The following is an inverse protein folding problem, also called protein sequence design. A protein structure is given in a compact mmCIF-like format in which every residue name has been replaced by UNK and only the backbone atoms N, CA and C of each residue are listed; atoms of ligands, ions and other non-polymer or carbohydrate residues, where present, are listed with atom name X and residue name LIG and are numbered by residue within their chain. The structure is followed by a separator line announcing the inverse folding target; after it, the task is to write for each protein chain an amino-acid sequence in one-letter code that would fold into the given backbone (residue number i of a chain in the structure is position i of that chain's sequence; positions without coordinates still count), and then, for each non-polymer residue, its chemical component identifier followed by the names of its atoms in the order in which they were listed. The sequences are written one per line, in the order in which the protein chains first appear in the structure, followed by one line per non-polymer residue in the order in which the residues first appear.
data_IF_106303556141
#
_entry.id   IF_106303556141
#
_cell.length_a   1.000
_cell.length_b   1.000
_cell.length_c   1.000
_cell.angle_alpha   90.00
_cell.angle_beta   90.00
_cell.angle_gamma   90.00
#
_symmetry.space_group_name_H-M   'P 1'
#
loop_
_entity.id
_entity.type
_entity.pdbx_description
1 polymer ?
#
# COMPACT_ATOMS: atom_id res chain seq x y z
N UNK A 1 -72.87 -37.45 7.19
CA UNK A 1 -72.55 -38.51 7.77
C UNK A 1 -70.61 -38.85 6.79
N UNK A 2 -69.32 -37.99 7.37
CA UNK A 2 -68.37 -37.90 6.27
C UNK A 2 -67.35 -39.04 7.04
N UNK A 3 -67.04 -39.83 5.96
CA UNK A 3 -66.45 -41.51 6.63
C UNK A 3 -65.20 -41.05 7.21
N UNK A 4 -64.71 -41.58 8.21
CA UNK A 4 -63.88 -42.32 9.42
C UNK A 4 -62.37 -42.46 8.41
N UNK A 5 -62.25 -42.24 6.68
CA UNK A 5 -61.04 -42.48 6.46
C UNK A 5 -60.57 -41.26 6.17
N UNK A 6 -61.47 -40.38 5.89
CA UNK A 6 -60.69 -38.57 5.49
C UNK A 6 -59.98 -38.05 6.34
N UNK A 7 -60.27 -38.51 7.84
CA UNK A 7 -59.79 -37.51 9.37
C UNK A 7 -58.46 -38.62 8.90
N UNK A 8 -58.23 -39.48 9.11
CA UNK A 8 -56.83 -40.40 9.16
C UNK A 8 -55.88 -39.79 7.84
N UNK A 9 -56.52 -39.76 7.16
CA UNK A 9 -55.45 -39.16 5.82
C UNK A 9 -55.07 -37.85 5.79
N UNK A 10 -55.91 -37.08 6.73
CA UNK A 10 -55.35 -35.54 6.76
C UNK A 10 -54.72 -35.42 8.11
N UNK A 11 -54.45 -36.55 9.11
CA UNK A 11 -53.58 -36.16 10.21
C UNK A 11 -52.42 -36.75 9.59
N UNK A 12 -52.04 -37.86 8.39
CA UNK A 12 -50.99 -38.10 7.87
C UNK A 12 -50.12 -37.19 6.94
N UNK A 13 -51.43 -36.46 6.42
CA UNK A 13 -50.84 -35.04 5.37
C UNK A 13 -50.56 -34.10 6.61
N UNK A 14 -50.69 -33.47 7.34
CA UNK A 14 -50.53 -33.00 8.44
C UNK A 14 -49.02 -33.14 8.94
N UNK A 15 -48.75 -34.18 9.38
CA UNK A 15 -47.81 -34.54 9.47
C UNK A 15 -46.29 -35.10 8.65
N UNK A 16 -47.14 -34.88 7.42
CA UNK A 16 -45.47 -35.38 6.51
C UNK A 16 -45.35 -33.74 6.13
N UNK A 17 -46.68 -32.43 6.08
CA UNK A 17 -46.46 -31.31 5.84
C UNK A 17 -45.23 -30.80 6.89
N UNK A 18 -45.61 -31.20 8.49
CA UNK A 18 -44.54 -30.78 9.93
C UNK A 18 -43.34 -31.36 8.90
N UNK A 19 -43.02 -32.44 9.22
CA UNK A 19 -41.86 -33.40 8.77
C UNK A 19 -41.23 -32.07 7.71
N UNK A 20 -41.43 -32.38 6.43
CA UNK A 20 -40.73 -31.37 5.38
C UNK A 20 -40.47 -30.01 5.86
N UNK A 21 -41.55 -29.46 6.53
CA UNK A 21 -40.99 -27.83 6.72
C UNK A 21 -39.72 -28.10 8.02
N UNK A 22 -39.81 -29.03 9.04
CA UNK A 22 -38.56 -29.20 9.70
C UNK A 22 -37.57 -29.44 9.09
N UNK A 23 -37.39 -30.75 7.80
CA UNK A 23 -36.33 -30.46 7.16
C UNK A 23 -35.49 -29.16 6.40
N UNK A 24 -36.92 -28.45 5.62
CA UNK A 24 -36.20 -27.08 4.91
C UNK A 24 -35.83 -26.31 5.89
N UNK A 25 -36.33 -26.15 7.50
CA UNK A 25 -35.92 -25.17 8.06
C UNK A 25 -34.79 -25.50 8.61
N UNK A 26 -34.27 -26.92 9.07
CA UNK A 26 -32.98 -27.50 9.24
C UNK A 26 -31.81 -27.07 8.20
N UNK A 27 -31.99 -26.72 6.75
CA UNK A 27 -31.49 -26.96 5.60
C UNK A 27 -30.87 -25.04 5.62
N UNK A 28 -32.21 -24.44 5.99
CA UNK A 28 -31.64 -22.73 5.62
C UNK A 28 -31.24 -22.47 7.06
N UNK A 29 -31.46 -23.15 8.09
CA UNK A 29 -30.49 -22.35 9.54
C UNK A 29 -29.29 -23.03 9.25
N UNK A 30 -28.59 -24.07 8.71
CA UNK A 30 -27.36 -24.48 8.60
C UNK A 30 -26.66 -23.89 7.00
N UNK A 31 -27.67 -23.52 6.47
CA UNK A 31 -26.80 -22.71 5.18
C UNK A 31 -26.51 -20.94 5.87
N UNK A 32 -27.69 -20.78 6.78
CA UNK A 32 -26.90 -19.52 6.74
C UNK A 32 -26.09 -19.27 7.96
N UNK A 33 -25.81 -20.49 8.91
CA UNK A 33 -24.62 -20.50 9.65
C UNK A 33 -23.65 -20.41 8.64
N UNK A 34 -23.79 -21.44 7.66
CA UNK A 34 -22.56 -21.46 7.06
C UNK A 34 -22.27 -20.25 6.39
N UNK A 35 -23.02 -19.58 5.72
CA UNK A 35 -22.88 -18.04 4.90
C UNK A 35 -22.44 -17.30 6.01
N UNK A 36 -22.81 -17.22 7.46
CA UNK A 36 -22.03 -16.35 8.28
C UNK A 36 -20.73 -16.64 8.70
N UNK A 37 -20.40 -17.98 9.24
CA UNK A 37 -19.06 -18.49 9.27
C UNK A 37 -18.38 -17.69 8.27
N UNK A 38 -18.62 -17.90 6.80
CA UNK A 38 -17.72 -17.64 5.84
C UNK A 38 -17.58 -16.11 5.65
N UNK A 39 -18.57 -15.47 5.67
CA UNK A 39 -18.53 -14.18 5.81
C UNK A 39 -17.35 -13.38 7.03
N UNK A 40 -17.69 -13.98 8.33
CA UNK A 40 -16.97 -13.58 9.40
C UNK A 40 -15.35 -14.04 9.08
N UNK A 41 -15.23 -14.99 7.94
CA UNK A 41 -13.58 -15.82 7.79
C UNK A 41 -13.16 -14.56 6.80
N UNK A 42 -14.34 -14.41 5.89
CA UNK A 42 -13.78 -12.81 4.85
C UNK A 42 -13.41 -11.70 5.78
N UNK A 43 -14.04 -11.33 6.70
CA UNK A 43 -13.98 -9.98 7.28
C UNK A 43 -13.13 -10.57 8.16
N UNK A 44 -12.59 -11.30 8.83
CA UNK A 44 -11.36 -11.47 9.67
C UNK A 44 -10.22 -11.75 8.42
N UNK A 45 -9.87 -11.98 7.13
CA UNK A 45 -9.40 -12.24 6.25
C UNK A 45 -8.98 -10.76 6.18
N UNK A 46 -9.77 -9.96 6.08
CA UNK A 46 -9.60 -8.54 5.11
C UNK A 46 -9.27 -7.59 6.26
N UNK A 47 -9.64 -7.67 7.57
CA UNK A 47 -9.11 -7.34 8.78
C UNK A 47 -7.75 -7.31 9.34
N UNK A 48 -7.27 -8.28 8.53
CA UNK A 48 -5.78 -8.96 9.00
C UNK A 48 -4.95 -8.32 7.82
N UNK A 49 -5.79 -8.15 6.36
CA UNK A 49 -5.41 -7.23 5.48
C UNK A 49 -6.34 -5.60 5.91
N UNK A 50 -5.99 -5.26 6.93
CA UNK A 50 -5.18 -4.09 7.29
C UNK A 50 -4.31 -3.98 6.54
N UNK A 51 -4.14 -3.75 5.26
CA UNK A 51 -2.65 -2.93 4.33
C UNK A 51 -2.56 -2.29 5.52
N UNK A 52 -1.81 -1.82 6.42
CA UNK A 52 -0.96 -0.38 6.86
C UNK A 52 -0.58 -0.52 6.13
N UNK A 53 -0.74 0.80 5.31
CA UNK A 53 -0.30 1.72 4.16
C UNK A 53 1.51 1.88 4.88
N UNK A 54 2.22 1.38 4.34
CA UNK A 54 3.54 1.61 4.66
C UNK A 54 4.06 2.98 4.57
N UNK A 55 4.59 4.08 5.20
CA UNK A 55 5.23 5.33 4.73
C UNK A 55 6.01 5.17 3.85
N UNK A 56 5.80 6.14 3.11
CA UNK A 56 6.52 6.25 1.88
C UNK A 56 7.20 7.50 1.84
N UNK A 57 8.64 7.55 1.56
CA UNK A 57 9.49 8.34 1.00
C UNK A 57 10.31 8.94 -0.46
N UNK A 58 10.14 9.96 -0.94
CA UNK A 58 10.56 9.72 -2.50
C UNK A 58 11.68 10.53 -2.75
N UNK A 59 12.52 8.79 -3.65
CA UNK A 59 14.14 9.76 -3.90
C UNK A 59 14.12 10.60 -4.90
N UNK A 60 14.53 12.05 -4.82
CA UNK A 60 14.78 12.70 -6.29
C UNK A 60 16.21 12.49 -6.37
N UNK A 61 15.91 11.78 -7.57
CA UNK A 61 17.44 11.79 -8.32
C UNK A 61 17.43 12.11 -9.58
N UNK A 62 16.51 12.13 -10.36
CA UNK A 62 16.78 13.06 -11.66
C UNK A 62 17.14 14.51 -12.05
N UNK A 63 18.61 14.75 -12.99
CA UNK A 63 18.87 16.00 -13.16
C UNK A 63 17.55 16.73 -14.40
N UNK A 64 17.70 17.76 -14.44
CA UNK A 64 16.82 18.77 -15.37
C UNK A 64 17.32 18.66 -16.38
N UNK A 65 16.09 18.15 -17.37
CA UNK A 65 16.13 17.63 -18.56
C UNK A 65 15.91 19.31 -19.30
N UNK A 66 17.01 19.66 -20.09
CA UNK A 66 16.39 20.15 -21.44
C UNK A 66 15.81 19.91 -22.32
N UNK A 67 14.59 20.47 -22.90
CA UNK A 67 13.77 20.34 -24.01
C UNK A 67 13.26 18.52 -24.14
N UNK A 68 12.93 18.01 -22.94
CA UNK A 68 12.68 16.52 -22.74
C UNK A 68 13.41 15.31 -22.88
N UNK A 69 14.96 15.50 -23.01
CA UNK A 69 15.64 14.46 -23.86
C UNK A 69 16.83 14.94 -22.91
N UNK A 70 17.45 13.85 -22.28
CA UNK A 70 18.28 14.01 -21.06
C UNK A 70 19.99 14.29 -22.24
N UNK A 71 20.21 15.22 -21.22
CA UNK A 71 21.95 15.37 -22.62
C UNK A 71 22.51 14.56 -22.51
N UNK A 72 22.51 13.52 -22.25
CA UNK A 72 23.61 12.34 -22.01
C UNK A 72 23.04 11.30 -21.31
N UNK A 73 22.31 10.04 -22.77
CA UNK A 73 21.62 8.98 -22.26
C UNK A 73 21.95 7.92 -21.34
N UNK A 74 23.68 7.98 -21.90
CA UNK A 74 24.69 6.97 -20.90
C UNK A 74 24.31 7.49 -19.17
N UNK A 75 24.83 8.81 -19.38
CA UNK A 75 24.83 9.40 -18.02
C UNK A 75 23.39 9.54 -17.13
N UNK A 76 22.57 9.55 -17.86
CA UNK A 76 21.21 9.40 -17.13
C UNK A 76 21.10 7.90 -16.87
N UNK A 77 21.33 6.63 -17.61
CA UNK A 77 21.56 5.02 -17.42
C UNK A 77 22.08 5.03 -16.14
N UNK A 78 23.52 5.66 -15.40
CA UNK A 78 23.98 5.41 -14.74
C UNK A 78 23.50 6.57 -13.46
N UNK A 79 22.99 7.61 -13.62
CA UNK A 79 21.96 8.00 -12.21
C UNK A 79 20.65 6.93 -11.74
N UNK A 80 20.40 6.36 -13.06
CA UNK A 80 19.17 5.85 -12.39
C UNK A 80 20.04 4.41 -11.96
N UNK A 81 20.95 3.86 -12.42
CA UNK A 81 21.42 2.73 -11.44
C UNK A 81 21.81 3.21 -10.38
N UNK A 82 22.34 4.25 -10.06
CA UNK A 82 22.81 4.28 -8.69
C UNK A 82 21.57 5.04 -7.67
N UNK A 83 20.33 5.54 -8.11
CA UNK A 83 19.03 5.89 -7.71
C UNK A 83 18.64 4.47 -6.97
N UNK A 84 18.49 4.00 -8.29
CA UNK A 84 18.02 2.46 -7.66
C UNK A 84 18.90 1.32 -6.56
N UNK A 85 20.07 1.11 -6.69
CA UNK A 85 20.85 0.96 -5.79
C UNK A 85 20.95 1.31 -4.57
N UNK A 86 20.71 2.83 -4.33
CA UNK A 86 20.68 3.33 -2.80
C UNK A 86 19.54 3.01 -2.08
N UNK A 87 17.54 3.28 -3.50
CA UNK A 87 16.83 2.76 -2.91
C UNK A 87 16.59 1.15 -2.25
N UNK A 88 17.36 0.58 -2.93
CA UNK A 88 17.14 -0.83 -2.74
C UNK A 88 17.91 -1.31 -1.51
N UNK A 89 19.07 -0.35 -1.14
CA UNK A 89 19.83 -0.86 0.08
C UNK A 89 18.86 -0.15 1.27
N UNK A 90 18.38 0.75 1.18
CA UNK A 90 17.88 1.94 2.19
C UNK A 90 16.38 0.45 2.52
N UNK A 91 15.71 0.23 1.35
CA UNK A 91 15.00 -0.91 1.20
C UNK A 91 14.90 -2.01 2.41
N UNK A 92 16.07 -2.38 1.94
CA UNK A 92 16.61 -3.78 2.49
C UNK A 92 17.01 -3.06 3.97
N UNK A 93 17.31 -2.57 4.57
CA UNK A 93 17.76 -1.53 5.82
C UNK A 93 15.96 -1.81 6.46
N UNK A 94 15.30 -1.51 5.61
CA UNK A 94 13.73 -1.48 6.17
C UNK A 94 13.00 -2.27 6.87
N UNK A 95 13.28 -3.61 5.96
CA UNK A 95 12.49 -4.76 6.12
C UNK A 95 13.84 -5.43 6.62
N UNK A 96 14.94 -5.44 7.37
CA UNK A 96 15.88 -5.86 8.21
C UNK A 96 15.83 -5.47 10.13
N UNK A 97 15.17 -3.91 9.73
CA UNK A 97 15.12 -3.38 10.88
C UNK A 97 13.33 -3.62 11.40
N UNK A 98 12.87 -3.97 10.43
CA UNK A 98 11.27 -4.19 10.73
C UNK A 98 10.59 -2.53 10.96
N UNK A 99 11.36 -1.78 9.95
CA UNK A 99 10.68 0.01 9.49
C UNK A 99 9.60 -0.07 9.14
N UNK A 100 8.15 0.63 9.33
CA UNK A 100 7.11 1.16 8.26
C UNK A 100 7.83 1.64 7.59
N UNK A 101 8.74 1.65 6.42
CA UNK A 101 8.47 2.37 5.20
C UNK A 101 9.44 1.80 3.99
N UNK A 102 9.06 2.65 3.15
CA UNK A 102 9.29 2.20 1.91
C UNK A 102 9.77 3.63 1.09
N UNK A 103 10.86 3.27 0.27
CA UNK A 103 11.79 4.21 -0.40
C UNK A 103 11.34 4.10 -2.00
N UNK A 104 11.25 5.07 -2.51
CA UNK A 104 10.22 4.91 -3.87
C UNK A 104 11.08 5.64 -5.12
N UNK A 105 11.45 5.46 -6.17
CA UNK A 105 11.72 6.37 -7.34
C UNK A 105 10.95 7.35 -7.84
N UNK A 106 11.32 8.84 -7.07
CA UNK A 106 10.73 9.70 -8.40
C UNK A 106 10.62 9.70 -9.94
N UNK A 107 9.35 9.78 -10.24
CA UNK A 107 8.77 9.68 -11.67
C UNK A 107 8.29 11.02 -12.19
N UNK A 108 8.28 12.64 -11.64
CA UNK A 108 7.27 13.27 -11.44
C UNK A 108 8.05 14.30 -12.65
N UNK A 109 9.24 14.01 -13.34
CA UNK A 109 9.57 15.10 -14.24
C UNK A 109 9.42 16.65 -13.69
N UNK A 110 10.13 16.56 -12.71
CA UNK A 110 10.06 17.63 -12.01
C UNK A 110 8.95 18.66 -11.70
N UNK A 111 7.42 17.80 -11.41
CA UNK A 111 6.02 18.29 -11.01
C UNK A 111 6.32 18.75 -9.14
N UNK A 112 6.35 19.50 -8.66
CA UNK A 112 6.15 20.05 -6.98
C UNK A 112 5.06 19.31 -6.34
N UNK A 113 3.75 19.30 -7.06
CA UNK A 113 2.63 18.87 -6.55
C UNK A 113 3.09 17.65 -6.46
N UNK A 114 3.23 16.53 -7.36
CA UNK A 114 3.75 15.17 -7.45
C UNK A 114 4.62 14.86 -6.35
N UNK A 115 5.56 15.64 -6.19
CA UNK A 115 6.96 14.92 -5.29
C UNK A 115 6.50 15.59 -4.03
N UNK A 116 5.88 16.46 -3.36
CA UNK A 116 5.16 16.70 -1.92
C UNK A 116 3.75 16.13 -1.91
N UNK A 117 3.32 15.31 -2.79
CA UNK A 117 1.85 14.91 -2.33
C UNK A 117 1.90 14.28 -0.97
N UNK A 118 0.63 14.47 -0.52
CA UNK A 118 0.36 13.79 0.81
C UNK A 118 0.83 12.12 0.80
N UNK A 119 0.77 11.45 -0.11
CA UNK A 119 1.01 10.17 -0.23
C UNK A 119 2.38 9.73 0.40
N UNK A 120 3.37 10.67 0.29
CA UNK A 120 4.62 10.76 1.12
C UNK A 120 5.20 11.60 2.09
N UNK A 121 5.49 10.59 3.11
CA UNK A 121 6.17 11.70 4.66
C UNK A 121 7.17 11.93 4.67
N UNK A 122 8.09 11.89 3.36
CA UNK A 122 9.41 12.37 3.60
C UNK A 122 10.64 12.47 1.99
N UNK A 123 10.59 13.48 2.10
CA UNK A 123 11.72 13.70 0.41
C UNK A 123 13.17 13.39 0.61
N UNK A 124 13.37 13.19 -0.03
CA UNK A 124 14.97 12.68 -0.34
C UNK A 124 15.89 12.82 -1.20
N UNK A 125 16.36 14.30 -1.23
CA UNK A 125 17.34 14.95 -2.20
C UNK A 125 18.34 14.23 -2.81
N UNK A 126 18.74 13.89 -3.99
CA UNK A 126 20.28 13.13 -4.10
C UNK A 126 20.97 14.45 -4.25
N UNK A 127 22.36 14.05 -4.31
CA UNK A 127 23.09 15.15 -4.34
C UNK A 127 23.13 15.72 -5.80
N UNK A 128 23.03 14.93 -6.51
CA UNK A 128 23.20 15.39 -8.10
C UNK A 128 22.27 15.58 -8.79
N UNK A 129 21.03 15.90 -7.93
CA UNK A 129 19.98 16.77 -8.11
C UNK A 129 19.64 18.24 -8.07
N UNK A 130 21.76 18.41 -7.46
CA UNK A 130 21.83 20.13 -7.02
C UNK A 130 20.86 21.58 -7.60
N UNK A 131 20.84 20.86 -8.79
CA UNK A 131 20.11 22.43 -9.94
C UNK A 131 18.65 22.02 -9.57
N UNK A 132 17.54 20.96 -9.45
CA UNK A 132 16.44 20.64 -8.75
C UNK A 132 16.42 21.09 -7.47
N UNK A 133 16.98 20.87 -6.56
CA UNK A 133 17.42 21.65 -5.17
C UNK A 133 17.61 23.06 -4.79
N UNK A 134 18.26 23.94 -6.22
CA UNK A 134 18.07 25.39 -6.34
C UNK A 134 16.63 25.88 -6.84
N UNK A 135 16.17 25.41 -7.68
CA UNK A 135 15.00 25.77 -8.42
C UNK A 135 13.71 25.65 -7.53
N UNK A 136 13.79 24.47 -6.44
CA UNK A 136 12.22 24.42 -5.58
C UNK A 136 12.95 25.23 -4.25
N UNK A 137 14.55 26.20 -3.95
CA UNK A 137 14.56 26.54 -2.76
C UNK A 137 13.42 27.68 -1.76
N UNK A 138 12.62 27.94 -2.75
CA UNK A 138 11.85 28.84 -1.84
C UNK A 138 10.36 27.73 -1.73
N UNK A 139 10.31 27.02 -2.88
CA UNK A 139 8.63 27.15 -2.75
C UNK A 139 8.81 25.77 -1.52
N UNK A 140 9.67 24.65 -1.72
CA UNK A 140 10.03 23.96 -0.67
C UNK A 140 10.34 23.95 1.10
N UNK A 141 10.98 25.48 0.77
CA UNK A 141 10.81 26.02 2.23
C UNK A 141 9.39 26.10 3.00
N UNK A 142 8.16 26.14 1.92
CA UNK A 142 6.65 26.72 2.52
C UNK A 142 6.34 25.38 2.92
N UNK A 143 6.42 24.36 2.10
CA UNK A 143 5.79 22.50 2.42
C UNK A 143 6.25 22.40 3.70
N UNK A 144 5.27 21.54 4.54
CA UNK A 144 5.31 20.55 5.64
C UNK A 144 5.99 19.33 5.66
N UNK A 145 6.30 18.34 4.62
CA UNK A 145 6.92 17.49 4.02
C UNK A 145 8.46 17.27 4.67
N UNK A 146 8.82 16.38 5.48
CA UNK A 146 10.18 15.94 6.24
C UNK A 146 11.06 15.86 4.97
N UNK A 147 12.11 16.96 4.84
CA UNK A 147 12.77 16.97 3.53
C UNK A 147 14.40 16.51 4.14
N UNK A 148 15.20 15.55 3.07
CA UNK A 148 16.48 15.36 3.91
C UNK A 148 17.55 15.67 2.30
N UNK A 149 18.39 16.01 2.53
CA UNK A 149 19.28 15.86 2.00
C UNK A 149 20.62 15.80 2.26
N UNK A 150 20.68 14.58 0.94
CA UNK A 150 21.89 13.36 1.05
C UNK A 150 23.25 13.74 0.57
N UNK A 151 24.40 13.65 1.27
CA UNK A 151 25.46 14.06 1.14
C UNK A 151 25.85 13.13 -0.01
N UNK A 152 27.31 13.51 -0.55
CA UNK A 152 28.02 12.77 -1.92
C UNK A 152 27.85 11.50 -0.85
N UNK A 153 28.85 11.86 0.01
CA UNK A 153 29.05 10.20 0.41
C UNK A 153 28.24 9.31 0.74
N UNK A 154 27.09 9.82 1.84
CA UNK A 154 25.88 8.94 1.86
C UNK A 154 25.07 7.88 0.84
N UNK A 155 25.19 9.07 -0.09
CA UNK A 155 24.36 8.61 -1.42
C UNK A 155 25.38 7.63 -2.04
N UNK A 156 26.46 7.84 -2.88
CA UNK A 156 27.32 7.22 -3.38
C UNK A 156 27.83 5.74 -3.00
N UNK A 157 28.04 5.89 -1.41
CA UNK A 157 28.48 4.61 -0.42
C UNK A 157 27.42 4.18 0.34
N UNK A 158 25.96 4.30 0.15
CA UNK A 158 25.05 3.80 0.77
C UNK A 158 24.98 4.00 1.72
N UNK A 159 25.53 4.91 2.76
CA UNK A 159 25.22 5.19 4.31
C UNK A 159 24.16 5.84 4.36
N UNK A 160 23.26 4.48 4.88
CA UNK A 160 21.53 4.87 5.18
C UNK A 160 21.10 4.84 6.28
N UNK A 161 22.00 4.85 7.26
CA UNK A 161 21.66 4.79 8.73
C UNK A 161 21.53 6.02 9.47
N UNK A 162 22.07 7.47 9.10
CA UNK A 162 21.44 8.70 8.92
C UNK A 162 20.31 8.76 9.14
N UNK A 163 19.95 8.63 7.26
CA UNK A 163 18.83 8.58 7.19
C UNK A 163 17.75 7.83 7.44
N UNK A 164 18.16 6.66 7.41
CA UNK A 164 17.08 5.68 8.57
C UNK A 164 16.38 6.58 10.24
N UNK A 165 17.22 6.78 10.29
CA UNK A 165 17.31 7.25 11.57
C UNK A 165 16.41 8.80 11.48
N UNK A 166 16.53 10.12 10.62
CA UNK A 166 16.03 10.80 10.29
C UNK A 166 13.95 10.68 9.75
N UNK A 167 14.14 9.35 9.07
CA UNK A 167 12.77 8.86 8.85
C UNK A 167 12.30 8.35 9.84
N UNK A 168 12.65 7.97 11.22
CA UNK A 168 11.87 7.23 12.00
C UNK A 168 11.55 8.29 13.30
N UNK A 169 12.46 9.31 13.61
CA UNK A 169 12.26 10.94 14.47
C UNK A 169 10.12 11.10 13.19
#
# INVERSE_FOLDING_TARGET
MAPKSYQIAHIYCLFFLMVVVCIANRDTDNTVKASKFNKDIYINLAKNEEYKEMKKCILVWQVPVIEGEPYNPVEYAVYVRKAKKFAEALNRYFAEKNIDYNCVLDKSACSLDEIFSPQYQAVLFAPEAKTRQWLYKKEVQNETVKKYYLEYMEYNSAQIEKVAEFLSE
#
